data_IF_243878853798
#
_entry.id   IF_243878853798
#
_cell.length_a   1.000
_cell.length_b   1.000
_cell.length_c   1.000
_cell.angle_alpha   90.00
_cell.angle_beta   90.00
_cell.angle_gamma   90.00
#
_symmetry.space_group_name_H-M   'P 1'
#
loop_
_entity.id
_entity.type
_entity.pdbx_description
1 polymer ?
#
# COMPACT_ATOMS: atom_id res chain seq x y z
N UNK A 1 6.17 9.17 0.30
CA UNK A 1 6.61 8.12 1.17
C UNK A 1 5.75 6.65 0.93
N UNK A 2 6.19 5.93 1.18
CA UNK A 2 5.17 4.12 0.95
C UNK A 2 5.09 3.60 2.59
N UNK A 3 3.77 3.35 3.25
CA UNK A 3 3.39 2.62 4.06
C UNK A 3 2.50 1.66 3.51
N UNK A 4 2.54 0.62 4.19
CA UNK A 4 1.95 -0.63 3.94
C UNK A 4 1.57 -1.32 5.38
N UNK A 5 0.83 -2.83 5.46
CA UNK A 5 0.61 -3.60 5.95
C UNK A 5 -0.58 -4.32 5.54
N UNK A 6 -0.48 -5.31 6.39
CA UNK A 6 -1.72 -6.86 6.02
C UNK A 6 -2.76 -6.83 6.73
N UNK A 7 -4.14 -7.27 6.08
CA UNK A 7 -5.14 -7.60 6.57
C UNK A 7 -5.42 -8.66 6.03
N UNK A 8 -6.20 -9.89 6.95
CA UNK A 8 -6.97 -11.18 7.18
C UNK A 8 -8.61 -10.95 6.55
N UNK A 9 -9.02 -11.60 5.57
CA UNK A 9 -11.07 -11.23 5.26
C UNK A 9 -11.07 -10.05 4.70
N UNK A 10 -10.13 -9.14 4.48
CA UNK A 10 -10.49 -8.31 3.38
C UNK A 10 -11.51 -8.82 2.24
N UNK A 11 -13.06 -7.61 1.89
CA UNK A 11 -13.07 -8.04 0.48
C UNK A 11 -12.41 -7.19 -0.28
N UNK A 12 -12.35 -7.52 -1.44
CA UNK A 12 -12.04 -7.28 -2.74
C UNK A 12 -12.72 -6.89 -3.69
N UNK A 13 -12.58 -5.93 -4.95
CA UNK A 13 -13.11 -6.02 -6.30
C UNK A 13 -12.69 -6.85 -7.19
N UNK A 14 -13.59 -7.08 -7.94
CA UNK A 14 -13.90 -7.75 -8.97
C UNK A 14 -13.91 -7.24 -10.32
N UNK A 15 -13.29 -7.89 -11.47
CA UNK A 15 -13.03 -7.24 -12.95
C UNK A 15 -14.93 -6.43 -13.13
N UNK A 16 -15.58 -7.11 -12.45
CA UNK A 16 -17.17 -6.12 -12.67
C UNK A 16 -17.05 -5.37 -12.12
N UNK A 17 -16.55 -4.93 -11.22
CA UNK A 17 -17.02 -3.82 -10.46
C UNK A 17 -17.61 -3.79 -9.03
N UNK A 18 -17.86 -5.05 -8.89
CA UNK A 18 -18.67 -5.17 -7.80
C UNK A 18 -17.45 -5.81 -6.48
N UNK A 19 -18.17 -5.38 -5.09
CA UNK A 19 -17.03 -6.25 -3.97
C UNK A 19 -17.73 -7.70 -3.02
N UNK A 20 -16.87 -8.19 -3.48
CA UNK A 20 -16.76 -9.80 -2.85
C UNK A 20 -16.16 -9.87 -1.61
N UNK A 21 -16.46 -10.90 -0.92
CA UNK A 21 -16.01 -11.61 0.49
C UNK A 21 -15.10 -11.85 -0.04
N UNK A 22 -13.65 -12.30 1.01
CA UNK A 22 -12.55 -13.09 0.43
C UNK A 22 -13.23 -14.34 0.36
N UNK A 23 -13.13 -15.27 0.88
CA UNK A 23 -13.68 -16.45 0.83
C UNK A 23 -14.47 -17.13 -0.66
N UNK A 24 -14.95 -15.70 -1.20
CA UNK A 24 -15.50 -15.92 -2.92
C UNK A 24 -14.63 -15.83 -4.24
N UNK A 25 -12.52 -15.79 -3.30
CA UNK A 25 -11.55 -15.48 -4.67
C UNK A 25 -11.74 -16.43 -5.07
N UNK A 26 -12.07 -17.79 -5.05
CA UNK A 26 -11.60 -18.79 -5.96
C UNK A 26 -12.71 -19.15 -6.91
N UNK A 27 -14.18 -18.40 -6.58
CA UNK A 27 -15.13 -18.23 -7.58
C UNK A 27 -14.99 -17.15 -8.44
N UNK A 28 -15.07 -16.19 -8.18
CA UNK A 28 -14.71 -14.83 -8.14
C UNK A 28 -13.32 -14.21 -8.44
N UNK A 29 -12.69 -14.45 -9.47
CA UNK A 29 -10.92 -13.39 -9.18
C UNK A 29 -11.08 -12.14 -8.89
N UNK A 30 -10.01 -12.38 -7.60
CA UNK A 30 -9.80 -10.61 -7.22
C UNK A 30 -9.27 -9.45 -8.44
N UNK A 31 -9.51 -8.30 -8.40
CA UNK A 31 -8.79 -7.51 -9.25
C UNK A 31 -8.12 -6.48 -8.40
N UNK A 32 -6.99 -6.30 -8.73
CA UNK A 32 -6.01 -5.24 -8.22
C UNK A 32 -6.45 -3.66 -8.25
N UNK A 33 -6.89 -3.15 -6.62
CA UNK A 33 -7.40 -1.64 -6.96
C UNK A 33 -6.31 -0.57 -6.86
N UNK A 34 -5.66 0.33 -7.99
CA UNK A 34 -5.05 0.99 -7.22
C UNK A 34 -6.21 2.59 -7.68
N UNK A 35 -5.70 3.75 -6.90
CA UNK A 35 -6.21 4.89 -7.01
C UNK A 35 -6.32 5.99 -6.60
N UNK A 36 -5.74 7.13 -7.05
CA UNK A 36 -5.02 8.78 -6.43
C UNK A 36 -6.03 8.70 -5.81
N UNK A 37 -4.91 9.37 -4.13
CA UNK A 37 -5.90 10.17 -2.71
C UNK A 37 -6.25 11.59 -3.37
N UNK A 38 -7.26 12.19 -3.75
CA UNK A 38 -7.89 13.36 -3.88
C UNK A 38 -6.60 14.55 -3.38
N UNK A 39 -6.82 14.36 -1.85
CA UNK A 39 -5.76 15.01 -0.72
C UNK A 39 -4.34 15.62 -1.37
N UNK A 40 -3.76 14.55 -1.81
CA UNK A 40 -2.52 14.19 -1.97
C UNK A 40 -1.59 15.18 -3.63
N UNK A 41 -2.75 15.92 -3.78
CA UNK A 41 -1.94 16.59 -5.18
C UNK A 41 -1.44 16.19 -5.71
N UNK A 42 -2.14 14.91 -6.40
CA UNK A 42 -1.52 13.79 -7.56
C UNK A 42 -0.72 13.24 -7.35
N UNK A 43 0.18 13.55 -6.33
CA UNK A 43 1.40 12.55 -5.79
C UNK A 43 1.37 11.61 -4.65
N UNK A 44 -0.10 11.15 -4.15
CA UNK A 44 -0.62 10.35 -3.55
C UNK A 44 -1.34 9.47 -4.30
N UNK A 45 -1.45 8.45 -3.50
CA UNK A 45 -2.37 7.03 -4.03
C UNK A 45 -2.47 5.87 -3.30
N UNK A 46 -2.82 4.78 -3.22
CA UNK A 46 -2.87 3.33 -2.78
C UNK A 46 -3.18 2.32 -3.45
N UNK A 47 -2.60 1.06 -3.48
CA UNK A 47 -2.61 0.13 -3.76
C UNK A 47 -3.77 -0.88 -2.47
N UNK A 48 -4.51 -1.75 -2.80
CA UNK A 48 -5.06 -2.77 -2.67
C UNK A 48 -4.95 -4.16 -3.68
N UNK A 49 -4.20 -5.18 -3.01
CA UNK A 49 -3.94 -6.01 -3.62
C UNK A 49 -4.22 -7.52 -2.94
N UNK A 50 -5.25 -8.10 -3.38
CA UNK A 50 -5.53 -9.60 -2.61
C UNK A 50 -4.49 -10.56 -3.27
N UNK A 51 -3.65 -11.33 -1.96
CA UNK A 51 -2.99 -12.57 -1.83
C UNK A 51 -3.60 -13.45 -1.56
N UNK A 52 -2.60 -14.47 -1.34
CA UNK A 52 -3.19 -15.93 -1.56
C UNK A 52 -3.95 -16.33 0.25
N UNK A 53 -3.60 -15.46 1.04
CA UNK A 53 -3.88 -15.62 2.38
C UNK A 53 -4.29 -14.39 3.11
N UNK A 54 -3.88 -13.22 2.68
CA UNK A 54 -4.25 -11.86 2.92
C UNK A 54 -4.02 -10.72 1.97
N UNK A 55 -4.60 -9.49 2.25
CA UNK A 55 -4.61 -8.24 1.62
C UNK A 55 -3.16 -7.55 1.95
N UNK A 56 -2.77 -7.05 1.02
CA UNK A 56 -1.49 -5.88 1.02
C UNK A 56 -2.25 -4.45 0.54
N UNK A 57 -2.04 -3.60 1.42
CA UNK A 57 -2.87 -2.44 1.31
C UNK A 57 -1.89 -1.77 1.83
N UNK A 58 -1.33 -0.67 0.99
CA UNK A 58 -0.53 0.45 0.58
C UNK A 58 -0.85 1.87 0.67
N UNK A 59 -0.20 3.01 1.18
CA UNK A 59 -0.28 4.00 1.12
C UNK A 59 0.85 4.70 0.82
N UNK A 60 1.07 5.43 -0.43
CA UNK A 60 1.54 6.24 -0.98
C UNK A 60 1.40 7.57 -0.66
N UNK A 61 2.09 8.25 -0.01
CA UNK A 61 1.64 9.65 0.16
C UNK A 61 2.87 10.57 0.20
N UNK A 62 2.78 12.22 0.18
CA UNK A 62 3.77 12.93 0.53
C UNK A 62 4.29 12.52 2.22
N UNK A 63 5.69 12.95 2.38
CA UNK A 63 6.03 13.47 3.52
C UNK A 63 5.39 13.88 5.00
N UNK A 64 5.14 14.98 4.22
CA UNK A 64 4.36 16.05 5.17
C UNK A 64 3.19 15.58 6.02
N UNK A 65 2.40 14.43 5.55
CA UNK A 65 0.96 14.09 6.01
C UNK A 65 1.62 13.43 7.03
N UNK A 66 2.41 12.85 7.17
CA UNK A 66 3.62 11.96 8.21
C UNK A 66 3.98 12.31 9.26
N UNK A 67 3.95 14.47 8.91
CA UNK A 67 4.70 14.97 9.68
C UNK A 67 3.32 15.32 11.10
N UNK A 68 2.26 15.40 10.73
CA UNK A 68 1.07 15.54 11.68
C UNK A 68 1.12 14.73 13.03
N UNK A 69 1.79 12.90 12.56
CA UNK A 69 2.32 12.29 13.99
C UNK A 69 3.30 12.94 14.74
N UNK A 70 4.32 13.85 14.11
CA UNK A 70 5.60 13.90 15.09
C UNK A 70 4.74 15.14 16.16
N UNK A 71 4.49 14.72 17.48
CA UNK A 71 4.68 15.16 18.70
C UNK A 71 2.97 14.51 19.38
N UNK A 72 2.49 13.60 18.56
CA UNK A 72 1.33 13.03 19.09
C UNK A 72 2.24 11.19 19.97
N UNK A 73 1.71 10.89 20.78
CA UNK A 73 1.84 9.35 21.06
C UNK A 73 1.04 8.27 20.36
N UNK A 74 0.83 8.88 19.05
CA UNK A 74 0.26 8.03 18.26
C UNK A 74 1.13 7.22 17.40
N UNK A 75 1.00 5.74 17.34
CA UNK A 75 2.30 4.63 16.73
C UNK A 75 1.87 4.76 15.00
N UNK A 76 3.08 4.54 14.42
CA UNK A 76 2.22 4.43 12.87
C UNK A 76 1.71 3.64 12.34
N UNK A 77 1.42 2.27 13.61
CA UNK A 77 0.41 1.52 12.98
C UNK A 77 -1.33 2.12 13.14
N UNK A 78 -1.43 2.57 14.72
CA UNK A 78 -2.77 3.55 14.37
C UNK A 78 -2.95 4.37 13.45
N UNK A 79 -1.59 5.22 13.24
CA UNK A 79 -1.92 6.23 12.09
C UNK A 79 -2.47 5.68 10.83
N UNK A 80 -1.83 4.79 10.67
CA UNK A 80 -1.94 3.78 9.06
C UNK A 80 -2.85 3.33 9.22
N UNK A 81 -4.03 2.79 10.21
CA UNK A 81 -5.39 2.28 10.28
C UNK A 81 -6.33 3.10 9.77
N UNK A 82 -5.82 4.70 10.79
CA UNK A 82 -6.60 5.49 10.81
C UNK A 82 -6.92 6.09 9.71
N UNK A 83 -5.83 6.25 8.76
CA UNK A 83 -5.85 6.48 7.29
C UNK A 83 -6.44 5.63 6.44
N UNK A 84 -6.27 4.50 6.23
CA UNK A 84 -7.49 3.08 5.59
C UNK A 84 -9.04 3.51 5.95
N UNK A 85 -9.55 3.51 7.32
CA UNK A 85 -10.66 3.77 7.98
C UNK A 85 -11.12 5.47 7.14
N UNK A 86 -10.02 6.21 6.62
CA UNK A 86 -10.51 7.60 6.13
C UNK A 86 -10.78 7.38 4.67
N UNK A 87 -10.49 6.45 4.36
CA UNK A 87 -11.31 6.45 2.83
C UNK A 87 -12.21 5.45 2.39
N UNK A 88 -12.92 6.10 1.76
CA UNK A 88 -14.33 5.34 1.92
C UNK A 88 -14.37 4.09 0.99
N UNK A 89 -13.89 4.01 0.19
CA UNK A 89 -13.79 2.20 -0.41
C UNK A 89 -12.65 1.63 0.53
N UNK A 90 -11.60 2.18 1.00
CA UNK A 90 -11.04 1.21 1.58
C UNK A 90 -11.56 0.49 3.08
N UNK A 91 -12.49 1.65 3.50
CA UNK A 91 -13.46 1.32 4.57
C UNK A 91 -14.37 0.15 4.39
N UNK A 92 -14.79 0.19 3.49
CA UNK A 92 -16.32 -0.50 2.90
C UNK A 92 -15.24 -2.25 2.52
N UNK A 93 -13.69 -2.06 1.98
CA UNK A 93 -13.31 -2.89 1.73
C UNK A 93 -12.86 -3.72 3.28
N UNK A 94 -12.59 -2.95 4.53
CA UNK A 94 -12.10 -3.27 5.66
C UNK A 94 -12.98 -3.64 6.66
N UNK A 95 -14.31 -4.10 5.78
CA UNK A 95 -15.46 -4.10 7.19
C UNK A 95 -15.23 -5.27 8.00
N UNK A 96 -14.78 -6.02 7.09
CA UNK A 96 -14.83 -7.85 8.22
C UNK A 96 -13.52 -8.39 8.15
N UNK A 97 -12.46 -7.33 7.94
CA UNK A 97 -11.26 -7.33 7.82
C UNK A 97 -10.68 -7.65 9.28
N UNK A 98 -9.60 -8.19 9.61
CA UNK A 98 -8.71 -8.11 10.55
C UNK A 98 -7.40 -7.62 10.22
N UNK A 99 -6.61 -6.58 10.79
CA UNK A 99 -5.61 -6.21 10.40
C UNK A 99 -4.16 -7.46 11.19
N UNK A 100 -3.49 -7.47 9.84
CA UNK A 100 -2.24 -8.36 10.71
C UNK A 100 -1.18 -7.39 11.75
N UNK A 101 -1.30 -7.66 13.75
CA UNK A 101 -0.39 -6.29 14.38
C UNK A 101 1.21 -6.43 13.96
N UNK A 102 1.43 -5.54 13.95
CA UNK A 102 2.88 -5.43 13.59
C UNK A 102 3.38 -5.57 12.53
N UNK A 103 2.53 -5.88 11.38
CA UNK A 103 2.69 -6.32 10.11
C UNK A 103 3.20 -4.55 9.12
N UNK A 104 2.78 -3.56 9.68
CA UNK A 104 2.95 -2.03 8.87
C UNK A 104 4.38 -2.16 8.73
N UNK A 105 4.51 -1.60 7.31
CA UNK A 105 6.53 -1.48 7.55
C UNK A 105 6.12 0.01 6.92
N UNK A 106 7.16 0.67 6.58
CA UNK A 106 7.85 2.36 6.07
C UNK A 106 8.65 2.61 5.57
N UNK A 107 8.62 2.89 4.01
CA UNK A 107 9.87 3.20 3.13
C UNK A 107 9.66 5.03 3.11
N UNK A 108 10.72 5.52 3.38
CA UNK A 108 11.45 6.80 2.45
C UNK A 108 12.29 7.07 1.42
N UNK A 109 11.95 7.80 0.66
CA UNK A 109 13.02 8.83 0.21
C UNK A 109 13.12 7.09 -1.14
N UNK A 110 12.16 6.64 -1.88
CA UNK A 110 12.56 4.97 -2.15
C UNK A 110 13.00 5.09 -3.77
N UNK A 111 12.56 6.51 -4.53
CA UNK A 111 12.81 6.53 -5.73
C UNK A 111 14.52 7.16 -5.66
N UNK A 112 15.20 6.24 -6.48
CA UNK A 112 16.75 6.50 -7.11
C UNK A 112 17.47 6.04 -8.26
N UNK A 113 18.26 6.87 -8.74
CA UNK A 113 19.05 6.11 -9.34
C UNK A 113 20.85 5.54 -9.15
N UNK A 114 21.39 4.54 -9.61
CA UNK A 114 22.75 4.62 -9.56
C UNK A 114 23.22 5.15 -10.82
N UNK A 115 24.30 5.47 -10.59
CA UNK A 115 25.23 6.63 -11.41
C UNK A 115 25.84 6.04 -12.83
N UNK A 116 25.93 4.64 -11.87
CA UNK A 116 26.95 3.38 -13.27
C UNK A 116 26.12 2.37 -12.83
N UNK A 117 25.80 1.45 -13.54
CA UNK A 117 24.79 0.16 -13.73
C UNK A 117 26.07 -1.13 -14.11
N UNK A 118 27.08 -0.90 -14.63
CA UNK A 118 27.80 -1.91 -15.16
C UNK A 118 29.43 -1.49 -14.90
N UNK A 119 30.24 -2.31 -14.95
CA UNK A 119 31.41 -2.19 -15.22
C UNK A 119 32.52 -3.74 -15.66
N UNK A 120 33.78 -3.63 -15.73
CA UNK A 120 34.43 -4.61 -15.64
C UNK A 120 34.31 -5.84 -14.45
N UNK A 121 33.64 -6.73 -14.66
CA UNK A 121 33.50 -7.79 -13.65
C UNK A 121 32.05 -7.95 -12.86
N UNK A 122 31.55 -6.91 -13.24
CA UNK A 122 30.12 -6.25 -12.28
C UNK A 122 29.14 -5.60 -13.12
N UNK A 123 27.75 -5.54 -12.53
CA UNK A 123 26.37 -5.16 -12.88
C UNK A 123 25.52 -5.32 -11.78
N UNK A 124 24.71 -4.21 -11.35
CA UNK A 124 24.04 -3.94 -10.72
C UNK A 124 22.51 -4.64 -11.75
N UNK A 125 21.54 -4.95 -10.42
CA UNK A 125 19.88 -5.75 -10.88
C UNK A 125 18.83 -5.42 -9.74
N UNK A 126 17.87 -4.72 -10.46
CA UNK A 126 16.44 -4.67 -9.82
C UNK A 126 16.84 -2.98 -8.73
N UNK A 127 16.81 -2.90 -7.44
CA UNK A 127 16.59 -1.91 -6.34
C UNK A 127 18.16 -1.35 -6.59
N UNK A 128 19.09 -2.20 -6.74
CA UNK A 128 20.64 -2.03 -6.69
C UNK A 128 20.81 -1.22 -7.76
N UNK A 129 20.42 -1.03 -8.92
CA UNK A 129 20.53 -0.14 -10.31
C UNK A 129 19.68 0.98 -9.76
N UNK A 130 18.71 0.74 -9.79
CA UNK A 130 17.81 1.94 -9.42
C UNK A 130 16.32 1.71 -9.41
N UNK A 131 15.70 2.70 -8.20
CA UNK A 131 13.96 2.29 -8.51
C UNK A 131 13.21 3.60 -8.57
N UNK A 132 11.97 3.73 -8.69
CA UNK A 132 11.09 4.43 -8.99
C UNK A 132 9.75 4.14 -8.16
N UNK A 133 8.64 4.81 -8.88
CA UNK A 133 7.13 4.85 -8.00
C UNK A 133 6.22 3.56 -8.19
N UNK A 134 5.93 2.63 -7.29
CA UNK A 134 6.02 1.64 -7.42
C UNK A 134 4.52 1.77 -7.87
N UNK A 135 4.03 2.74 -8.43
CA UNK A 135 2.02 2.82 -9.63
C UNK A 135 2.03 2.03 -10.77
#
# INVERSE_FOLDING_TARGET
>A
MSVWGYFDDSKYLAADGAIYPARSVREVPPTTYVSALPQGDGWAWLWHIMLREMTSIGLVIPIAWAQETKGSAESWEAWYLRQCQAIPLLRRLLDDATFREGSVRLVRNYSYKSKRVAGPGFFLLGDAAGFVDPI
#
